data_IF_679884386285
#
_entry.id   IF_679884386285
#
_cell.length_a   1.000
_cell.length_b   1.000
_cell.length_c   1.000
_cell.angle_alpha   90.00
_cell.angle_beta   90.00
_cell.angle_gamma   90.00
#
_symmetry.space_group_name_H-M   'P 1'
#
loop_
_entity.id
_entity.type
_entity.pdbx_description
1 polymer ?
#
# COMPACT_ATOMS: atom_id res chain seq x y z
N UNK A 1 31.76 24.80 24.45
CA UNK A 1 31.02 24.56 24.53
C UNK A 1 29.95 24.51 22.96
N UNK A 2 29.48 23.55 22.14
CA UNK A 2 28.79 23.18 21.46
C UNK A 2 29.24 23.83 20.31
N UNK A 3 29.69 22.89 19.19
CA UNK A 3 29.54 23.09 17.77
C UNK A 3 27.87 23.41 17.00
N UNK A 4 28.20 24.54 16.69
CA UNK A 4 26.39 24.03 15.90
C UNK A 4 26.82 23.83 14.51
N UNK A 5 27.01 22.66 13.95
CA UNK A 5 26.51 21.78 12.46
C UNK A 5 25.66 22.56 11.57
N UNK A 6 26.03 23.78 11.10
CA UNK A 6 24.91 24.13 9.77
C UNK A 6 25.14 22.97 9.07
N UNK A 7 23.77 22.19 9.88
CA UNK A 7 23.33 21.01 8.41
C UNK A 7 22.84 22.09 7.27
N UNK A 8 23.50 21.74 5.46
CA UNK A 8 22.61 22.38 4.86
C UNK A 8 21.23 22.50 4.68
N UNK A 9 20.59 23.39 4.78
CA UNK A 9 18.89 23.95 4.29
C UNK A 9 18.94 23.42 3.24
N UNK A 10 18.58 21.93 2.92
CA UNK A 10 17.78 21.64 1.33
C UNK A 10 16.54 21.92 1.94
N UNK A 11 16.52 22.91 0.80
CA UNK A 11 14.65 23.33 0.51
C UNK A 11 14.04 21.84 0.21
N UNK A 12 12.98 21.78 1.37
CA UNK A 12 12.33 20.95 1.26
C UNK A 12 11.34 20.11 0.07
N UNK A 13 12.06 19.40 -0.37
CA UNK A 13 11.76 19.08 -1.94
C UNK A 13 10.62 18.22 -2.16
N UNK A 14 9.53 19.46 -1.85
CA UNK A 14 8.20 18.44 -1.78
C UNK A 14 7.89 17.80 -3.04
N UNK A 15 8.35 16.46 -3.44
CA UNK A 15 7.65 15.84 -4.99
C UNK A 15 6.59 15.49 -4.58
N UNK A 16 5.27 16.28 -5.32
CA UNK A 16 3.87 15.84 -5.39
C UNK A 16 3.74 14.44 -6.05
N UNK A 17 3.60 13.29 -5.68
CA UNK A 17 2.64 12.24 -6.25
C UNK A 17 1.86 11.86 -6.60
N UNK A 18 1.18 11.77 -7.84
CA UNK A 18 -0.54 11.13 -7.56
C UNK A 18 -0.09 9.54 -7.35
N UNK A 19 -1.00 9.23 -6.73
CA UNK A 19 -0.91 7.15 -6.43
C UNK A 19 -2.48 6.78 -6.73
N UNK A 20 -2.68 6.81 -8.06
CA UNK A 20 -3.82 6.12 -8.91
C UNK A 20 -4.17 4.44 -8.62
N UNK A 21 -4.71 4.51 -7.51
CA UNK A 21 -4.72 3.29 -7.06
C UNK A 21 -6.30 2.68 -7.47
N UNK A 22 -6.04 1.66 -8.64
CA UNK A 22 -7.20 0.93 -9.02
C UNK A 22 -7.54 -0.07 -8.37
N UNK A 23 -8.52 -0.71 -7.57
CA UNK A 23 -8.95 -1.83 -7.16
C UNK A 23 -10.19 -2.61 -8.17
N UNK A 24 -10.07 -3.65 -8.51
CA UNK A 24 -10.77 -4.56 -8.66
C UNK A 24 -11.98 -4.80 -7.91
N UNK A 25 -13.20 -4.78 -8.52
CA UNK A 25 -14.56 -4.66 -8.06
C UNK A 25 -14.68 -6.08 -7.29
N UNK A 26 -14.15 -7.02 -8.12
CA UNK A 26 -14.25 -8.53 -6.96
C UNK A 26 -13.26 -8.56 -6.01
N UNK A 27 -12.42 -7.67 -5.86
CA UNK A 27 -11.20 -7.87 -4.51
C UNK A 27 -11.95 -7.32 -3.45
N UNK A 28 -13.11 -6.74 -3.14
CA UNK A 28 -13.61 -6.41 -1.90
C UNK A 28 -14.60 -7.68 -1.13
N UNK A 29 -15.32 -7.87 -2.15
CA UNK A 29 -16.29 -9.10 -1.79
C UNK A 29 -15.35 -10.63 -1.35
N UNK A 30 -14.58 -10.65 -2.26
CA UNK A 30 -13.08 -11.80 -1.91
C UNK A 30 -12.17 -11.49 -0.64
N UNK A 31 -11.67 -10.52 -0.16
CA UNK A 31 -11.48 -10.05 0.75
C UNK A 31 -12.27 -10.35 2.23
N UNK A 32 -13.75 -10.18 2.01
CA UNK A 32 -14.63 -10.03 3.08
C UNK A 32 -14.75 -11.51 3.20
N UNK A 33 -15.03 -12.51 2.36
CA UNK A 33 -15.14 -13.84 2.24
C UNK A 33 -13.89 -14.57 2.79
N UNK A 34 -12.59 -14.12 2.36
CA UNK A 34 -11.41 -14.71 2.90
C UNK A 34 -11.49 -14.33 4.77
N UNK A 35 -11.41 -13.06 4.81
CA UNK A 35 -11.65 -12.85 6.36
C UNK A 35 -12.52 -13.48 7.32
N UNK A 36 -14.09 -13.82 6.30
CA UNK A 36 -14.59 -14.45 7.43
C UNK A 36 -14.31 -16.15 7.49
N UNK A 37 -14.09 -16.72 6.20
CA UNK A 37 -13.44 -17.84 6.09
C UNK A 37 -12.34 -18.09 7.44
N UNK A 38 -11.36 -17.24 7.34
CA UNK A 38 -10.33 -17.25 8.15
C UNK A 38 -10.57 -16.55 9.64
N UNK A 39 -11.69 -16.08 10.18
CA UNK A 39 -12.32 -16.13 11.16
C UNK A 39 -13.17 -16.98 11.59
N UNK A 40 -14.56 -18.27 10.61
CA UNK A 40 -14.28 -19.30 11.58
C UNK A 40 -13.48 -20.43 11.04
N UNK A 41 -12.64 -20.81 10.68
CA UNK A 41 -11.43 -22.05 10.75
C UNK A 41 -10.30 -21.29 11.61
N UNK A 42 -10.58 -20.04 11.99
CA UNK A 42 -8.89 -19.86 12.99
C UNK A 42 -7.60 -20.17 12.35
N UNK A 43 -7.64 -20.45 11.07
CA UNK A 43 -6.36 -20.82 10.18
C UNK A 43 -5.73 -19.34 9.87
N UNK A 44 -4.53 -18.77 9.55
CA UNK A 44 -3.64 -17.96 9.28
C UNK A 44 -4.31 -18.37 7.77
N UNK A 45 -4.46 -17.51 7.25
CA UNK A 45 -4.97 -17.08 5.40
C UNK A 45 -3.36 -17.28 5.08
N UNK A 46 -2.95 -18.11 3.92
CA UNK A 46 -1.46 -17.96 3.26
C UNK A 46 -1.76 -16.29 2.99
N UNK A 47 -0.80 -15.96 3.62
CA UNK A 47 -0.87 -14.51 3.19
C UNK A 47 0.10 -14.24 1.99
N UNK A 48 1.10 -15.15 1.65
CA UNK A 48 1.52 -15.01 -0.23
C UNK A 48 0.54 -15.37 -1.18
N UNK A 49 -0.62 -16.31 -0.82
CA UNK A 49 -1.49 -16.55 -1.98
C UNK A 49 -2.44 -15.05 -1.97
N UNK A 50 -3.09 -14.72 -0.83
CA UNK A 50 -3.84 -13.36 -0.51
C UNK A 50 -2.98 -11.93 -1.24
N UNK A 51 -1.84 -11.99 -1.12
CA UNK A 51 -0.76 -10.87 -1.62
C UNK A 51 -0.38 -10.75 -3.23
N UNK A 52 -0.83 -11.70 -3.65
CA UNK A 52 -0.65 -12.23 -5.58
C UNK A 52 -2.12 -12.08 -5.63
N UNK A 53 -2.86 -12.19 -5.11
CA UNK A 53 -4.45 -12.10 -5.66
C UNK A 53 -4.65 -10.35 -5.55
N UNK A 54 -4.33 -9.67 -4.67
CA UNK A 54 -4.31 -8.14 -4.10
C UNK A 54 -3.38 -7.40 -4.76
N UNK A 55 -2.17 -8.11 -5.71
CA UNK A 55 -1.37 -7.59 -6.60
C UNK A 55 -1.99 -8.16 -8.02
N UNK A 56 -2.93 -8.95 -8.03
CA UNK A 56 -4.00 -8.74 -9.34
C UNK A 56 -4.84 -8.26 -9.21
N UNK A 57 -5.41 -7.81 -8.35
CA UNK A 57 -6.94 -7.12 -7.99
C UNK A 57 -6.37 -5.30 -7.88
N UNK A 58 -5.09 -5.25 -7.13
CA UNK A 58 -4.83 -3.69 -7.12
C UNK A 58 -3.54 -3.33 -8.73
N UNK A 59 -4.25 -2.82 -9.00
CA UNK A 59 -3.53 -1.97 -10.49
C UNK A 59 -3.52 -0.56 -9.70
N UNK A 60 -1.90 -0.15 -9.09
CA UNK A 60 -2.04 1.03 -8.90
C UNK A 60 -0.54 1.89 -9.90
N UNK A 61 -1.02 2.54 -10.21
CA UNK A 61 -0.82 3.74 -11.39
C UNK A 61 -0.06 4.57 -10.84
N UNK A 62 1.15 4.84 -10.27
CA UNK A 62 1.91 6.12 -10.50
C UNK A 62 2.11 7.32 -11.15
N UNK A 63 1.32 8.37 -11.06
CA UNK A 63 1.57 9.38 -11.83
C UNK A 63 2.60 10.63 -11.18
N UNK A 64 3.55 11.15 -11.77
CA UNK A 64 3.79 12.37 -11.25
C UNK A 64 3.37 13.22 -12.10
N UNK A 65 2.62 14.25 -11.03
CA UNK A 65 1.69 15.68 -11.67
C UNK A 65 3.23 16.60 -11.13
N UNK A 66 2.84 16.91 -12.50
CA UNK A 66 4.06 18.01 -12.92
C UNK A 66 3.57 19.35 -12.37
#
# INVERSE_FOLDING_TARGET
MTTATELPEQPARTITCALNVRVAWWLMPYLRTLAFICAVTGMEPNMNRVKRVIDKGVTAAASRIH
#
